data_IF_371955725919
#
_entry.id   IF_371955725919
#
_cell.length_a   1.000
_cell.length_b   1.000
_cell.length_c   1.000
_cell.angle_alpha   90.00
_cell.angle_beta   90.00
_cell.angle_gamma   90.00
#
_symmetry.space_group_name_H-M   'P 1'
#
loop_
_entity.id
_entity.type
_entity.pdbx_description
1 polymer ?
#
# COMPACT_ATOMS: atom_id res chain seq x y z
N UNK A 1 3.13 29.64 -5.92
CA UNK A 1 2.08 29.03 -7.23
C UNK A 1 1.02 29.02 -6.91
N UNK A 2 0.42 29.83 -7.96
CA UNK A 2 -1.20 29.81 -8.19
C UNK A 2 -1.26 28.43 -8.58
N UNK A 3 -2.15 27.31 -7.74
CA UNK A 3 -2.85 26.11 -8.01
C UNK A 3 -3.98 26.66 -9.17
N UNK A 4 -3.97 25.90 -10.61
CA UNK A 4 -4.85 25.97 -11.61
C UNK A 4 -5.54 25.05 -11.60
N UNK A 5 -6.79 24.60 -11.24
CA UNK A 5 -7.76 23.49 -11.90
C UNK A 5 -7.93 23.25 -13.14
N UNK A 6 -8.14 22.07 -13.34
CA UNK A 6 -8.57 21.57 -14.81
C UNK A 6 -9.75 21.98 -15.34
N UNK A 7 -10.22 22.30 -16.21
CA UNK A 7 -10.62 23.26 -16.98
C UNK A 7 -11.32 22.21 -18.40
N UNK A 8 -10.63 21.36 -18.41
CA UNK A 8 -10.73 20.10 -19.67
C UNK A 8 -11.69 19.28 -19.48
N UNK A 9 -11.60 18.66 -20.48
CA UNK A 9 -12.40 17.24 -20.82
C UNK A 9 -12.41 16.25 -19.55
N UNK A 10 -13.92 15.98 -18.93
CA UNK A 10 -13.67 14.97 -17.47
C UNK A 10 -12.53 13.69 -17.84
N UNK A 11 -11.88 13.49 -16.94
CA UNK A 11 -10.84 12.11 -17.30
C UNK A 11 -11.38 11.07 -16.75
N UNK A 12 -10.69 10.53 -17.11
CA UNK A 12 -11.74 9.21 -16.98
C UNK A 12 -10.69 8.08 -16.33
N UNK A 13 -11.08 6.94 -15.65
CA UNK A 13 -10.41 6.12 -14.77
C UNK A 13 -9.02 5.20 -15.76
N UNK A 14 -7.63 5.18 -15.63
CA UNK A 14 -6.92 4.57 -16.26
C UNK A 14 -6.92 4.87 -18.09
N UNK A 15 -7.34 6.28 -17.96
CA UNK A 15 -6.98 6.55 -19.17
C UNK A 15 -5.41 7.34 -19.28
N UNK A 16 -5.18 7.18 -20.71
CA UNK A 16 -4.08 8.13 -21.38
C UNK A 16 -4.17 9.32 -21.45
N UNK A 17 -3.35 10.90 -21.09
CA UNK A 17 -3.58 11.41 -20.90
C UNK A 17 -1.89 12.04 -21.87
N UNK A 18 -2.45 13.00 -22.55
CA UNK A 18 -1.02 14.06 -23.49
C UNK A 18 -1.16 15.23 -23.04
N UNK A 19 -0.41 15.86 -22.80
CA UNK A 19 0.14 17.67 -22.71
C UNK A 19 1.16 17.88 -22.85
N UNK A 20 1.45 18.89 -23.57
CA UNK A 20 2.50 19.85 -24.12
C UNK A 20 2.46 21.49 -23.43
N UNK A 21 3.50 21.84 -23.52
CA UNK A 21 3.34 23.83 -23.10
C UNK A 21 4.12 24.17 -23.97
N UNK A 22 3.89 25.45 -23.84
CA UNK A 22 4.75 26.60 -24.24
C UNK A 22 4.37 28.16 -23.83
N UNK A 23 5.59 28.80 -23.29
CA UNK A 23 5.23 29.92 -22.97
C UNK A 23 5.58 31.18 -23.63
N UNK A 24 4.94 32.02 -23.27
CA UNK A 24 5.20 33.62 -24.33
C UNK A 24 5.76 34.37 -23.61
N UNK A 25 6.56 35.28 -24.08
CA UNK A 25 7.64 36.18 -23.76
C UNK A 25 7.06 37.85 -23.49
N UNK A 26 7.89 38.66 -22.71
CA UNK A 26 7.34 39.73 -22.41
C UNK A 26 6.81 40.35 -23.58
N UNK A 27 7.13 40.22 -24.43
CA UNK A 27 6.62 40.49 -26.11
C UNK A 27 5.64 40.19 -26.68
N UNK A 28 4.66 39.15 -26.26
CA UNK A 28 3.95 38.04 -26.60
C UNK A 28 4.06 37.10 -27.47
N UNK A 29 5.48 36.80 -27.86
CA UNK A 29 5.87 36.30 -28.84
C UNK A 29 6.14 34.28 -28.00
N UNK A 30 4.84 33.77 -29.07
CA UNK A 30 5.05 32.11 -28.42
C UNK A 30 6.50 31.23 -28.58
N UNK A 31 7.04 30.40 -27.22
CA UNK A 31 7.96 29.51 -27.76
C UNK A 31 7.53 28.84 -28.90
N UNK A 32 8.59 27.82 -29.05
CA UNK A 32 8.46 26.48 -29.85
C UNK A 32 7.52 25.45 -28.45
N UNK A 33 6.37 24.49 -29.20
CA UNK A 33 6.01 23.72 -28.10
C UNK A 33 7.28 22.41 -27.40
N UNK A 34 6.83 22.26 -26.72
CA UNK A 34 7.71 21.20 -25.63
C UNK A 34 7.34 19.79 -26.48
N UNK A 35 8.01 19.21 -26.10
CA UNK A 35 7.57 17.50 -26.28
C UNK A 35 6.73 17.40 -25.68
N UNK A 36 6.13 16.12 -26.33
CA UNK A 36 4.93 15.67 -26.01
C UNK A 36 5.23 14.52 -24.54
N UNK A 37 4.61 14.80 -23.47
CA UNK A 37 4.38 13.98 -22.45
C UNK A 37 3.51 13.42 -21.73
N UNK A 38 3.82 12.73 -21.41
CA UNK A 38 2.27 11.32 -21.21
C UNK A 38 1.58 11.31 -19.74
N UNK A 39 0.14 11.10 -19.24
CA UNK A 39 0.78 10.51 -17.74
C UNK A 39 -0.46 9.91 -17.94
N UNK A 40 -0.87 8.66 -16.95
CA UNK A 40 -2.16 8.00 -16.91
C UNK A 40 -2.55 8.32 -15.78
N UNK A 41 -4.44 8.20 -15.67
CA UNK A 41 -5.47 8.60 -14.47
C UNK A 41 -5.18 7.17 -13.98
N UNK A 42 -5.31 6.86 -12.63
CA UNK A 42 -5.44 5.91 -11.88
C UNK A 42 -7.12 5.55 -11.96
N UNK A 43 -7.25 5.24 -10.91
CA UNK A 43 -8.82 4.69 -10.47
C UNK A 43 -9.54 5.79 -9.50
N UNK A 44 -10.20 6.14 -10.09
CA UNK A 44 -11.01 7.86 -9.77
C UNK A 44 -12.16 7.18 -8.54
N UNK A 45 -12.65 5.41 -8.85
CA UNK A 45 -13.58 5.78 -7.86
C UNK A 45 -13.23 4.54 -7.14
N UNK A 46 -14.03 3.72 -6.40
CA UNK A 46 -13.50 2.37 -5.36
C UNK A 46 -14.30 1.28 -6.53
N UNK A 47 -15.40 1.65 -7.34
CA UNK A 47 -15.89 0.50 -8.20
C UNK A 47 -14.70 0.24 -9.57
N UNK A 48 -13.97 1.17 -9.79
CA UNK A 48 -12.62 0.42 -10.66
C UNK A 48 -11.29 -0.44 -10.27
N UNK A 49 -12.06 0.05 -9.20
CA UNK A 49 -11.06 -1.68 -8.91
C UNK A 49 -11.45 -2.97 -8.66
N UNK A 50 -12.65 -3.33 -9.17
CA UNK A 50 -13.33 -4.75 -9.86
C UNK A 50 -12.66 -4.93 -11.32
N UNK A 51 -12.67 -6.32 -11.11
CA UNK A 51 -13.05 -7.40 -9.77
C UNK A 51 -11.68 -7.78 -8.95
N UNK A 52 -11.13 -6.86 -8.18
CA UNK A 52 -9.52 -7.07 -7.65
C UNK A 52 -10.80 -6.91 -6.05
N UNK A 53 -10.12 -7.61 -4.93
CA UNK A 53 -10.66 -7.66 -3.76
C UNK A 53 -9.49 -7.63 -2.99
N UNK A 54 -9.41 -6.51 -1.35
CA UNK A 54 -8.74 -6.90 -0.51
C UNK A 54 -8.83 -8.22 0.49
N UNK A 55 -7.58 -8.59 0.34
CA UNK A 55 -7.13 -9.82 0.41
C UNK A 55 -6.08 -9.57 1.99
N UNK A 56 -6.58 -10.89 3.06
CA UNK A 56 -5.65 -10.87 4.40
C UNK A 56 -5.67 -12.48 4.79
N UNK A 57 -4.17 -12.99 5.15
CA UNK A 57 -3.91 -13.79 5.40
C UNK A 57 -4.95 -14.57 6.88
N UNK A 58 -5.55 -13.57 7.72
CA UNK A 58 -6.49 -14.21 8.37
C UNK A 58 -7.81 -13.20 8.54
N UNK A 59 -8.56 -13.63 8.99
CA UNK A 59 -9.99 -12.94 9.31
C UNK A 59 -10.00 -12.02 10.43
N UNK A 60 -10.54 -10.83 9.92
CA UNK A 60 -10.72 -9.57 10.91
C UNK A 60 -10.65 -9.76 12.58
N UNK A 61 -11.63 -11.09 12.57
CA UNK A 61 -11.91 -11.64 14.18
C UNK A 61 -11.20 -12.25 14.84
N UNK A 62 -10.08 -12.68 14.25
CA UNK A 62 -8.84 -13.70 14.66
C UNK A 62 -7.96 -12.18 14.99
N UNK A 63 -7.89 -11.26 14.74
CA UNK A 63 -7.39 -10.04 15.22
C UNK A 63 -7.53 -9.50 16.37
N UNK A 64 -8.65 -9.51 16.51
CA UNK A 64 -9.55 -9.14 17.67
C UNK A 64 -8.96 -9.96 19.01
N UNK A 65 -9.19 -11.29 18.87
CA UNK A 65 -8.72 -12.65 19.65
C UNK A 65 -7.32 -12.24 20.31
N UNK A 66 -6.20 -11.87 19.40
CA UNK A 66 -4.75 -11.59 19.43
C UNK A 66 -4.37 -10.52 20.04
N UNK A 67 -5.43 -9.31 20.10
CA UNK A 67 -5.59 -8.52 20.90
C UNK A 67 -5.91 -8.25 22.11
N UNK A 68 -6.67 -9.17 22.47
CA UNK A 68 -7.42 -8.94 23.84
C UNK A 68 -6.40 -9.84 24.63
N UNK A 69 -5.69 -11.36 23.91
CA UNK A 69 -4.93 -11.73 24.73
C UNK A 69 -3.44 -11.05 25.13
N UNK A 70 -3.67 -10.11 24.42
CA UNK A 70 -2.05 -8.70 24.33
C UNK A 70 -2.96 -8.23 25.99
N UNK A 71 -3.72 -7.40 25.46
CA UNK A 71 -4.23 -6.74 26.52
C UNK A 71 -4.38 -7.59 27.87
N UNK A 72 -4.54 -8.88 27.75
CA UNK A 72 -4.56 -9.01 29.54
C UNK A 72 -2.96 -9.77 29.82
N UNK A 73 -2.27 -9.77 28.66
CA UNK A 73 -0.58 -10.28 29.34
C UNK A 73 0.02 -8.72 29.12
N UNK A 74 -0.52 -7.38 29.05
CA UNK A 74 -0.35 -5.52 29.43
C UNK A 74 -0.87 -5.71 31.09
N UNK A 75 -2.10 -6.13 31.38
CA UNK A 75 -2.65 -6.04 32.71
C UNK A 75 -2.05 -7.24 33.46
N UNK A 76 -1.73 -8.28 33.09
CA UNK A 76 -0.36 -9.38 34.15
C UNK A 76 0.86 -8.68 34.13
N UNK A 77 1.22 -7.49 33.25
CA UNK A 77 2.66 -7.30 33.39
C UNK A 77 2.67 -5.83 34.57
N UNK A 78 1.49 -5.24 33.95
CA UNK A 78 1.17 -3.98 35.51
C UNK A 78 0.81 -4.24 36.57
N UNK A 79 1.49 -5.55 36.73
CA UNK A 79 0.81 -6.24 38.45
C UNK A 79 2.05 -6.52 38.70
N UNK A 80 2.69 -6.35 38.32
CA UNK A 80 4.83 -6.79 38.81
C UNK A 80 4.97 -5.64 39.39
N UNK A 81 5.83 -5.75 40.35
CA UNK A 81 6.71 -5.25 41.46
C UNK A 81 7.61 -4.41 40.20
N UNK A 82 7.01 -2.99 40.65
CA UNK A 82 7.98 -2.13 39.16
C UNK A 82 9.21 -1.20 39.81
N UNK A 83 9.60 -1.47 41.39
CA UNK A 83 10.76 -1.24 41.69
C UNK A 83 12.05 -2.35 41.07
N UNK A 84 11.43 -3.17 41.25
CA UNK A 84 12.26 -4.36 40.67
C UNK A 84 12.63 -4.52 39.75
N UNK A 85 11.99 -3.78 38.75
CA UNK A 85 12.12 -4.07 37.19
C UNK A 85 13.18 -2.86 37.14
N UNK A 86 12.47 -1.84 37.75
CA UNK A 86 13.13 -0.57 37.62
C UNK A 86 14.53 -0.04 37.86
N UNK A 87 14.85 -1.27 38.38
CA UNK A 87 16.44 -1.35 39.48
C UNK A 87 17.26 -1.70 38.06
N UNK A 88 16.80 -2.73 36.94
CA UNK A 88 16.99 -3.23 36.00
C UNK A 88 17.35 -2.48 34.64
N UNK A 89 16.71 -1.08 35.05
CA UNK A 89 16.89 -0.11 34.03
C UNK A 89 15.44 -0.61 32.54
N UNK A 90 14.64 -1.65 32.91
CA UNK A 90 14.11 -2.11 32.30
C UNK A 90 12.65 -1.16 32.10
N UNK A 91 12.17 -0.79 30.97
CA UNK A 91 10.75 0.05 30.94
C UNK A 91 9.62 -1.23 31.33
N UNK A 92 8.56 -0.78 31.53
CA UNK A 92 7.13 -1.69 31.40
C UNK A 92 6.62 -2.12 29.99
N UNK A 93 7.10 -1.68 29.25
CA UNK A 93 7.08 -1.89 28.00
C UNK A 93 7.93 -3.05 27.64
N UNK A 94 9.59 -2.99 27.48
CA UNK A 94 10.76 -3.70 27.82
C UNK A 94 10.01 -5.14 27.90
N UNK A 95 9.17 -4.93 29.45
CA UNK A 95 8.92 -6.29 30.00
C UNK A 95 7.72 -6.80 29.04
N UNK A 96 7.01 -6.13 28.74
CA UNK A 96 5.55 -6.44 27.84
C UNK A 96 5.86 -6.90 26.50
N UNK A 97 7.05 -6.24 25.75
CA UNK A 97 7.80 -6.83 24.83
C UNK A 97 8.29 -8.68 25.39
N UNK A 98 8.82 -8.64 26.33
CA UNK A 98 9.38 -10.10 26.66
C UNK A 98 8.69 -11.33 26.66
N UNK A 99 7.18 -10.45 27.04
CA UNK A 99 6.32 -11.45 27.39
C UNK A 99 5.03 -12.08 26.37
N UNK A 100 5.43 -11.27 24.86
CA UNK A 100 4.68 -11.19 23.73
C UNK A 100 4.81 -12.84 23.39
N UNK A 101 3.61 -13.10 22.96
CA UNK A 101 2.84 -14.24 22.01
C UNK A 101 3.73 -14.08 20.86
N UNK A 102 4.77 -14.64 20.38
CA UNK A 102 5.54 -15.04 19.11
C UNK A 102 4.70 -14.23 17.83
N UNK A 103 5.07 -13.75 17.04
CA UNK A 103 3.68 -12.72 16.01
C UNK A 103 4.42 -13.52 14.72
N UNK A 104 3.26 -13.98 14.06
CA UNK A 104 3.02 -14.55 12.57
C UNK A 104 4.00 -13.62 12.34
N UNK A 105 4.51 -14.40 11.19
CA UNK A 105 5.54 -13.72 10.01
C UNK A 105 4.78 -13.07 8.99
N UNK A 106 5.11 -12.14 8.20
CA UNK A 106 4.71 -11.09 7.44
C UNK A 106 4.14 -12.04 6.29
N UNK A 107 2.96 -12.25 5.94
CA UNK A 107 2.29 -13.11 4.76
C UNK A 107 2.57 -13.06 3.41
N UNK A 108 2.72 -14.00 3.19
CA UNK A 108 3.33 -14.12 1.80
C UNK A 108 1.90 -14.22 0.79
N UNK A 109 1.42 -13.63 0.11
CA UNK A 109 0.29 -13.86 -0.97
C UNK A 109 0.73 -14.42 -2.20
N UNK A 110 0.35 -15.01 -3.66
CA UNK A 110 0.39 -15.20 -4.43
C UNK A 110 -0.77 -15.79 -5.36
N UNK A 111 -0.54 -15.26 -6.53
CA UNK A 111 -1.33 -15.95 -7.30
C UNK A 111 -0.97 -15.61 -9.21
N UNK A 112 -1.06 -17.16 -9.63
CA UNK A 112 -0.71 -17.17 -11.07
C UNK A 112 -1.40 -16.55 -11.96
N UNK A 113 -1.25 -16.33 -13.33
CA UNK A 113 -2.25 -15.84 -14.07
C UNK A 113 -1.44 -16.06 -15.38
N UNK A 114 -2.04 -16.13 -16.77
CA UNK A 114 -1.66 -16.40 -18.20
C UNK A 114 -1.71 -14.62 -18.90
N UNK A 115 -0.67 -14.42 -19.73
CA UNK A 115 -0.70 -13.45 -20.67
C UNK A 115 -1.22 -14.20 -22.17
N UNK A 116 -1.95 -14.04 -22.89
CA UNK A 116 -2.95 -14.83 -23.85
C UNK A 116 -1.65 -14.16 -25.11
N UNK A 117 -1.77 -13.08 -24.96
CA UNK A 117 -1.58 -12.33 -26.62
C UNK A 117 -0.42 -11.60 -26.17
N UNK A 118 0.19 -10.88 -26.97
CA UNK A 118 0.76 -10.04 -27.28
C UNK A 118 0.51 -8.98 -26.72
N UNK A 119 1.15 -8.47 -25.49
CA UNK A 119 0.83 -7.19 -24.46
C UNK A 119 1.30 -5.82 -24.71
N UNK A 120 0.55 -4.88 -24.89
CA UNK A 120 1.25 -3.85 -25.55
C UNK A 120 1.37 -2.58 -24.54
N UNK A 121 0.37 -2.66 -23.25
CA UNK A 121 0.96 -1.82 -22.32
C UNK A 121 0.35 -3.19 -21.06
N UNK A 122 1.18 -3.32 -19.69
CA UNK A 122 0.75 -3.16 -18.07
C UNK A 122 0.84 -2.79 -17.18
N UNK A 123 -0.34 -2.24 -16.28
CA UNK A 123 -0.23 -1.61 -15.32
C UNK A 123 -0.50 -2.29 -14.31
N UNK A 124 0.52 -2.48 -13.31
CA UNK A 124 -0.21 -2.82 -11.57
C UNK A 124 -0.81 -1.40 -10.37
N UNK A 125 -1.62 -1.24 -10.23
CA UNK A 125 -2.27 -0.27 -9.20
C UNK A 125 -2.36 -1.70 -8.25
N UNK A 126 -1.80 -1.38 -7.16
CA UNK A 126 -1.32 -1.96 -5.90
C UNK A 126 -1.18 -0.75 -4.65
N UNK A 127 -2.06 -1.38 -3.30
CA UNK A 127 -2.13 -0.62 -2.01
C UNK A 127 -2.12 -2.11 -0.62
N UNK A 128 -1.85 -1.10 0.16
CA UNK A 128 -1.83 -2.06 1.23
C UNK A 128 -2.54 -1.58 2.88
N UNK A 129 -3.21 -2.02 3.69
CA UNK A 129 -3.27 -1.80 5.00
C UNK A 129 -2.33 -2.40 5.56
N UNK A 130 -1.32 -1.98 6.24
CA UNK A 130 -0.05 -2.24 6.07
C UNK A 130 0.99 -1.86 5.25
N UNK A 131 2.39 -1.80 5.31
CA UNK A 131 3.54 -1.65 4.37
C UNK A 131 3.36 -3.37 3.45
N UNK A 132 3.30 -3.04 2.38
CA UNK A 132 3.70 -4.09 0.92
C UNK A 132 4.79 -4.07 0.43
N UNK A 133 5.44 -4.87 -0.12
CA UNK A 133 6.23 -5.70 -1.20
C UNK A 133 5.42 -6.18 -2.43
N UNK A 134 5.75 -6.11 -3.42
CA UNK A 134 5.06 -6.53 -4.82
C UNK A 134 5.98 -7.23 -5.32
N UNK A 135 5.58 -8.24 -6.02
CA UNK A 135 6.60 -9.01 -7.10
C UNK A 135 6.22 -9.69 -8.06
N UNK A 136 6.90 -9.11 -9.66
CA UNK A 136 6.39 -10.41 -10.86
C UNK A 136 7.59 -11.10 -11.04
N UNK A 137 7.23 -12.26 -11.37
CA UNK A 137 8.21 -13.69 -11.61
C UNK A 137 9.28 -13.29 -11.04
N UNK A 138 9.05 -13.12 -9.78
CA UNK A 138 10.37 -13.14 -8.62
C UNK A 138 11.09 -11.88 -8.45
N UNK A 139 10.91 -10.86 -9.70
CA UNK A 139 11.28 -9.45 -9.40
C UNK A 139 10.54 -8.51 -8.76
N UNK A 140 11.20 -7.58 -8.46
CA UNK A 140 10.35 -6.72 -6.81
C UNK A 140 9.56 -5.60 -8.11
N UNK A 141 8.41 -5.05 -7.53
CA UNK A 141 8.15 -4.40 -8.32
C UNK A 141 8.25 -2.84 -7.42
N UNK A 142 9.18 -2.06 -8.22
CA UNK A 142 9.19 -0.41 -8.12
C UNK A 142 10.33 -0.75 -7.28
N UNK A 143 10.86 0.91 -6.72
CA UNK A 143 12.19 1.11 -5.75
C UNK A 143 12.14 1.67 -4.17
N UNK A 144 9.92 1.82 -4.48
CA UNK A 144 10.13 2.75 -2.98
C UNK A 144 10.18 1.43 -1.78
N UNK A 145 10.02 2.26 -0.62
CA UNK A 145 10.19 1.76 0.84
C UNK A 145 9.16 2.13 1.68
N UNK A 146 8.74 1.13 2.66
CA UNK A 146 7.57 1.45 3.31
C UNK A 146 5.83 2.28 2.92
N UNK A 147 6.12 1.49 1.44
CA UNK A 147 4.90 1.84 0.79
C UNK A 147 3.55 0.99 1.37
N UNK A 148 2.16 1.53 1.45
CA UNK A 148 1.90 2.83 1.08
C UNK A 148 2.44 4.06 2.17
N UNK A 149 2.22 5.02 1.64
CA UNK A 149 2.72 6.73 2.95
C UNK A 149 1.31 6.28 3.99
N UNK A 150 1.46 6.60 5.06
CA UNK A 150 0.90 6.63 6.21
C UNK A 150 -0.17 7.68 6.03
N UNK A 151 -1.63 7.25 5.65
CA UNK A 151 -3.25 8.30 6.05
C UNK A 151 -3.83 7.75 6.95
N UNK A 152 -4.55 8.98 6.76
CA UNK A 152 -5.91 8.45 7.77
C UNK A 152 -6.60 7.36 7.42
N UNK A 153 -6.43 5.73 8.03
CA UNK A 153 -7.06 4.90 7.57
C UNK A 153 -8.69 4.56 7.23
N UNK A 154 -9.81 5.78 8.05
CA UNK A 154 -10.70 5.67 8.41
C UNK A 154 -11.26 6.67 7.01
N UNK A 155 -10.29 7.39 6.52
CA UNK A 155 -10.97 8.43 4.89
C UNK A 155 -10.59 7.65 3.64
N UNK A 156 -9.45 7.82 3.72
CA UNK A 156 -8.47 6.56 2.32
C UNK A 156 -6.94 5.95 2.71
N UNK A 157 -6.65 5.40 1.82
CA UNK A 157 -5.12 5.21 1.73
C UNK A 157 -4.61 5.04 0.48
N UNK A 158 -3.69 5.74 -0.07
CA UNK A 158 -2.79 6.01 -1.30
C UNK A 158 -2.64 4.57 -2.00
N UNK A 159 -2.71 4.54 -3.15
CA UNK A 159 -2.19 3.57 -3.97
C UNK A 159 -1.18 4.36 -4.88
N UNK A 160 -0.24 3.49 -5.29
CA UNK A 160 0.70 3.51 -6.41
C UNK A 160 0.54 2.51 -7.77
N UNK A 161 0.94 3.04 -8.81
CA UNK A 161 0.49 2.77 -10.16
C UNK A 161 1.97 2.45 -10.96
N UNK A 162 2.49 1.33 -11.25
CA UNK A 162 3.82 0.60 -12.12
C UNK A 162 3.50 0.27 -13.33
N UNK A 163 4.20 0.68 -14.15
CA UNK A 163 4.40 -0.32 -15.58
C UNK A 163 5.14 -1.19 -15.15
N UNK A 164 4.59 -2.32 -15.55
CA UNK A 164 5.13 -3.85 -14.99
C UNK A 164 5.21 -4.61 -17.18
N UNK A 165 5.00 -4.03 -17.74
CA UNK A 165 5.10 -4.04 -18.99
C UNK A 165 6.40 -5.30 -19.02
N UNK A 166 7.28 -4.22 -18.81
CA UNK A 166 8.79 -5.24 -19.04
C UNK A 166 9.05 -6.43 -18.11
N UNK A 167 8.35 -6.70 -17.20
CA UNK A 167 8.74 -7.79 -16.42
C UNK A 167 7.24 -8.66 -16.74
N UNK A 168 6.73 -8.75 -17.80
CA UNK A 168 5.77 -9.69 -18.06
C UNK A 168 6.58 -10.75 -18.68
N UNK A 169 5.92 -12.13 -18.99
CA UNK A 169 6.64 -13.02 -20.08
C UNK A 169 4.87 -13.64 -20.81
N UNK A 170 5.05 -13.73 -21.97
CA UNK A 170 4.04 -14.68 -23.16
C UNK A 170 4.02 -15.99 -22.13
N UNK A 171 2.78 -16.22 -22.10
CA UNK A 171 2.04 -17.57 -21.53
C UNK A 171 1.84 -16.83 -19.64
N UNK A 172 2.92 -17.86 -18.93
CA UNK A 172 2.62 -17.85 -17.57
C UNK A 172 3.39 -17.50 -17.10
N UNK A 173 2.64 -16.73 -15.86
CA UNK A 173 3.29 -15.38 -15.13
C UNK A 173 2.76 -15.56 -13.67
N UNK A 174 3.48 -15.07 -12.43
CA UNK A 174 2.95 -15.24 -11.06
C UNK A 174 3.54 -13.36 -10.35
N UNK A 175 2.06 -12.78 -9.94
CA UNK A 175 2.20 -12.01 -8.67
C UNK A 175 2.56 -12.39 -7.72
N UNK A 176 3.08 -11.75 -6.71
CA UNK A 176 3.76 -12.17 -5.37
C UNK A 176 3.56 -10.59 -4.49
N UNK A 177 2.99 -11.05 -3.12
CA UNK A 177 2.90 -9.71 -2.18
C UNK A 177 3.42 -10.38 -0.79
N UNK A 178 4.58 -9.64 -0.48
CA UNK A 178 4.84 -9.37 0.87
C UNK A 178 4.19 -8.81 2.07
N UNK A 179 3.46 -8.48 2.79
CA UNK A 179 2.58 -7.75 3.98
C UNK A 179 3.12 -7.12 5.32
N UNK A 180 3.69 -6.33 5.41
CA UNK A 180 4.29 -5.92 7.05
C UNK A 180 3.40 -5.16 7.86
N UNK A 181 3.03 -5.19 8.81
CA UNK A 181 2.25 -4.76 9.54
C UNK A 181 1.71 -3.13 10.09
N UNK A 182 2.74 -2.41 9.61
CA UNK A 182 3.06 -0.82 9.60
C UNK A 182 2.05 -0.61 10.63
N UNK A 183 1.86 0.84 10.27
CA UNK A 183 0.94 1.84 11.27
C UNK A 183 -0.44 1.08 11.19
N UNK A 184 -1.08 0.48 10.64
CA UNK A 184 -2.76 -0.24 10.27
C UNK A 184 -2.28 -1.74 11.20
N UNK A 185 -1.34 -2.44 11.99
CA UNK A 185 -1.28 -3.02 12.85
C UNK A 185 -0.16 -3.33 13.77
N UNK A 186 0.06 -1.96 14.73
CA UNK A 186 1.11 -2.19 15.60
C UNK A 186 0.92 -2.58 16.75
N UNK A 187 2.38 -3.38 16.73
CA UNK A 187 2.69 -4.53 17.94
C UNK A 187 2.32 -3.89 19.17
N UNK A 188 2.45 -2.73 19.38
CA UNK A 188 3.09 -2.16 20.83
C UNK A 188 2.29 -0.74 21.12
N UNK A 189 2.12 -0.54 22.31
CA UNK A 189 1.73 0.75 22.43
C UNK A 189 2.69 1.62 22.64
N UNK A 190 2.45 2.83 21.01
CA UNK A 190 3.41 3.65 21.17
C UNK A 190 2.89 4.89 22.40
N UNK A 191 3.69 5.91 21.92
CA UNK A 191 3.56 7.68 22.82
C UNK A 191 2.28 7.91 21.60
N UNK A 192 1.64 7.56 20.56
CA UNK A 192 0.70 8.03 19.90
C UNK A 192 -0.43 7.12 20.22
N UNK A 193 -0.41 6.02 20.89
CA UNK A 193 -1.39 4.89 21.08
C UNK A 193 -2.48 4.19 19.86
N UNK A 194 -1.58 4.47 18.56
CA UNK A 194 -2.17 4.03 17.58
C UNK A 194 -2.76 2.79 17.65
N UNK A 195 -2.18 2.17 18.51
CA UNK A 195 -3.40 0.70 18.60
C UNK A 195 -4.44 0.83 18.84
N UNK A 196 -4.95 2.11 19.70
CA UNK A 196 -5.93 2.05 20.04
C UNK A 196 -7.09 2.96 19.20
N UNK A 197 -6.26 3.08 18.20
CA UNK A 197 -7.15 3.35 16.64
C UNK A 197 -8.38 2.63 16.04
N UNK A 198 -9.41 3.24 16.05
CA UNK A 198 -10.67 2.14 15.20
C UNK A 198 -10.73 1.31 14.23
N UNK A 199 -8.97 2.19 13.35
CA UNK A 199 -9.10 1.56 11.92
C UNK A 199 -7.94 0.10 11.61
N UNK A 200 -7.69 0.03 12.84
CA UNK A 200 -6.40 -0.62 13.21
C UNK A 200 -7.50 -2.35 12.65
N UNK A 201 -6.85 -2.91 12.11
CA UNK A 201 -6.74 -4.64 11.99
C UNK A 201 -5.99 -5.18 11.83
N UNK A 202 -5.85 -6.54 10.61
CA UNK A 202 -5.48 -7.33 10.17
C UNK A 202 -4.67 -6.82 8.94
N UNK A 203 -3.23 -7.21 8.63
CA UNK A 203 -3.02 -6.20 7.68
C UNK A 203 -3.38 -6.76 6.14
N UNK A 204 -3.90 -6.17 5.28
CA UNK A 204 -4.46 -6.47 3.94
C UNK A 204 -3.92 -5.97 2.63
N UNK A 205 -3.85 -6.59 1.29
CA UNK A 205 -3.48 -5.83 0.34
C UNK A 205 -5.11 -5.83 -0.85
N UNK A 206 -4.68 -4.88 -1.90
CA UNK A 206 -5.78 -4.98 -3.09
C UNK A 206 -4.07 -4.89 -3.92
N UNK A 207 -4.61 -5.75 -5.39
CA UNK A 207 -4.03 -5.48 -6.47
C UNK A 207 -4.46 -5.90 -7.40
N UNK A 208 -4.49 -4.67 -8.74
CA UNK A 208 -5.32 -4.91 -9.92
C UNK A 208 -4.38 -4.72 -10.98
N UNK A 209 -4.44 -5.90 -11.81
CA UNK A 209 -3.23 -5.83 -12.86
C UNK A 209 -4.20 -5.71 -14.50
N UNK A 210 -3.89 -4.51 -15.39
CA UNK A 210 -4.70 -4.54 -15.72
C UNK A 210 -3.28 -4.21 -17.32
N UNK A 211 -3.95 -5.23 -18.49
CA UNK A 211 -3.02 -5.71 -19.47
C UNK A 211 -4.17 -5.20 -20.44
N UNK A 212 -3.31 -4.45 -21.50
CA UNK A 212 -4.15 -4.12 -22.75
C UNK A 212 -2.94 -5.07 -23.91
N UNK A 213 -3.77 -5.56 -24.72
CA UNK A 213 -2.58 -6.60 -25.74
C UNK A 213 -3.55 -5.91 -27.31
N UNK A 214 -2.39 -6.04 -28.46
CA UNK A 214 -2.50 -5.67 -29.52
C UNK A 214 -3.33 -6.45 -30.35
N UNK A 215 -4.31 -5.62 -30.77
CA UNK A 215 -5.27 -5.90 -31.82
C UNK A 215 -5.02 -6.94 -32.81
#
# INVERSE_FOLDING_TARGET
>A
GIAVEYAGERLESFSRCYWKVRIWDEKGKASAWSRTAEWAMGAISAEDWAPARWISAKPDGLWCEEWQQRKAAEKAVEKLDWPLYNGMGMTIWDIAEMTKPAYDPSPLMRKDFEVKAEAVRAMLYVTGLGYYEAFINGERVGDQVLDPGWTYYNKHTSYEAFDVLPMLKSGKNAIGMMIGRGQYNPLSNDIWRLCKSEWVGQPKAIALLRIEYSD
#
